data_IF_181039008257
#
_entry.id   IF_181039008257
#
_cell.length_a   1.000
_cell.length_b   1.000
_cell.length_c   1.000
_cell.angle_alpha   90.00
_cell.angle_beta   90.00
_cell.angle_gamma   90.00
#
_symmetry.space_group_name_H-M   'P 1'
#
loop_
_entity.id
_entity.type
_entity.pdbx_description
1 polymer ?
#
# COMPACT_ATOMS: atom_id res chain seq x y z
N UNK A 1 1.83 -5.45 19.81
CA UNK A 1 1.99 -5.50 18.04
C UNK A 1 2.36 -4.07 17.70
N UNK A 2 2.59 -3.88 16.58
CA UNK A 2 2.98 -2.80 15.63
C UNK A 2 2.10 -2.00 15.02
N UNK A 3 1.69 -0.94 14.42
CA UNK A 3 0.59 -0.61 13.90
C UNK A 3 0.60 -1.11 12.62
N UNK A 4 -1.24 -1.32 12.13
CA UNK A 4 -0.98 -2.31 11.15
C UNK A 4 -1.39 -1.45 9.35
N UNK A 5 -1.01 -0.61 9.23
CA UNK A 5 -0.83 0.77 8.55
C UNK A 5 -1.05 -0.18 7.19
N UNK A 6 -0.54 -0.86 6.35
CA UNK A 6 -0.82 -1.74 5.62
C UNK A 6 -1.41 -2.54 4.99
N UNK A 7 -1.98 -3.49 6.22
CA UNK A 7 -3.55 -3.84 6.20
C UNK A 7 -4.76 -3.47 5.99
N UNK A 8 -4.64 -2.22 7.04
CA UNK A 8 -6.10 -1.19 6.75
C UNK A 8 -5.82 -0.59 5.30
N UNK A 9 -4.32 0.07 4.83
CA UNK A 9 -5.14 0.19 3.39
C UNK A 9 -5.28 -0.22 2.43
N UNK A 10 -5.03 -2.11 2.52
CA UNK A 10 -5.70 -2.69 1.80
C UNK A 10 -6.97 -2.79 1.42
N UNK A 11 -7.92 -3.16 2.96
CA UNK A 11 -9.43 -2.77 3.34
C UNK A 11 -9.55 -1.70 2.37
N UNK A 12 -9.37 -0.67 3.24
CA UNK A 12 -9.82 1.08 2.29
C UNK A 12 -10.09 0.60 0.81
N UNK A 13 -8.78 -0.10 0.47
CA UNK A 13 -8.43 0.53 -1.04
C UNK A 13 -9.51 -0.36 -1.69
N UNK A 14 -10.06 -1.61 -1.09
CA UNK A 14 -11.50 -2.14 -1.99
C UNK A 14 -12.47 -1.85 -1.23
N UNK A 15 -12.74 -0.97 -0.13
CA UNK A 15 -13.94 -0.46 -0.23
C UNK A 15 -14.15 1.12 -0.40
N UNK A 16 -13.12 2.11 -0.57
CA UNK A 16 -13.70 2.83 -1.40
C UNK A 16 -13.18 3.02 -2.77
N UNK A 17 -12.67 1.83 -3.40
CA UNK A 17 -12.13 1.74 -4.87
C UNK A 17 -11.82 3.36 -5.98
N UNK A 18 -10.17 3.72 -4.99
CA UNK A 18 -9.67 5.01 -4.94
C UNK A 18 -8.95 5.01 -6.83
N UNK A 19 -9.23 6.59 -7.40
CA UNK A 19 -8.62 6.21 -8.26
C UNK A 19 -6.82 6.40 -8.58
N UNK A 20 -6.24 6.01 -7.40
CA UNK A 20 -5.02 6.16 -7.41
C UNK A 20 -4.54 6.15 -5.73
N UNK A 21 -3.55 5.12 -5.46
CA UNK A 21 -2.59 4.80 -4.60
C UNK A 21 -1.46 5.55 -4.43
N UNK A 22 -0.87 6.04 -3.44
CA UNK A 22 0.29 6.57 -2.66
C UNK A 22 1.17 5.77 -1.84
N UNK A 23 2.05 4.87 -2.26
CA UNK A 23 2.03 3.63 -1.45
C UNK A 23 3.93 3.95 -0.66
N UNK A 24 3.76 4.00 0.24
CA UNK A 24 5.14 4.54 1.42
C UNK A 24 6.00 3.10 1.20
N UNK A 25 7.13 2.84 0.93
CA UNK A 25 7.83 1.56 1.47
C UNK A 25 8.24 1.16 2.86
N UNK A 26 8.15 2.26 3.75
CA UNK A 26 8.81 1.71 5.12
C UNK A 26 7.87 1.48 6.08
N UNK A 27 6.69 0.90 5.53
CA UNK A 27 5.34 -0.20 6.42
C UNK A 27 5.85 -0.36 7.57
N UNK A 28 5.25 -0.56 8.85
CA UNK A 28 6.17 -1.29 9.88
C UNK A 28 5.03 -2.84 10.18
N UNK A 29 4.70 -2.68 9.40
CA UNK A 29 3.65 -3.98 9.18
C UNK A 29 3.73 -5.49 8.17
N UNK A 30 3.92 -4.44 6.72
CA UNK A 30 3.85 -5.52 6.04
C UNK A 30 5.04 -4.68 4.83
N UNK A 31 6.03 -5.44 3.98
CA UNK A 31 6.43 -4.53 3.23
C UNK A 31 5.68 -4.32 1.79
N UNK A 32 5.70 -2.71 1.83
CA UNK A 32 5.26 -2.08 0.84
C UNK A 32 5.02 -3.06 -0.73
N UNK A 33 5.82 -3.49 -1.08
CA UNK A 33 5.94 -4.76 -1.82
C UNK A 33 5.02 -5.71 -2.01
N UNK A 34 4.75 -6.38 -0.88
CA UNK A 34 3.61 -7.21 -0.55
C UNK A 34 2.38 -6.68 -0.94
N UNK A 35 2.02 -4.97 -0.47
CA UNK A 35 0.69 -4.33 -0.42
C UNK A 35 0.45 -4.71 -1.99
N UNK A 36 1.58 -3.76 -2.88
CA UNK A 36 1.36 -3.78 -4.08
C UNK A 36 0.81 -5.16 -5.06
N UNK A 37 1.65 -6.42 -4.30
CA UNK A 37 1.56 -7.91 -5.39
C UNK A 37 -0.15 -7.84 -4.87
N UNK A 38 -0.64 -7.52 -3.81
CA UNK A 38 -2.25 -8.03 -3.19
C UNK A 38 -3.17 -6.97 -3.68
N UNK A 39 -2.89 -5.73 -3.96
CA UNK A 39 -3.78 -5.07 -4.79
C UNK A 39 -3.76 -4.96 -6.17
N UNK A 40 -2.39 -5.81 -6.86
CA UNK A 40 -3.04 -5.86 -8.64
C UNK A 40 -3.28 -7.52 -8.78
N UNK A 41 -4.02 -8.29 -7.51
CA UNK A 41 -5.08 -9.50 -7.26
C UNK A 41 -6.34 -8.95 -8.06
N UNK A 42 -6.02 -8.24 -7.86
CA UNK A 42 -8.25 -7.47 -7.83
C UNK A 42 -8.09 -5.93 -8.13
N UNK A 43 -6.89 -5.21 -8.77
CA UNK A 43 -6.48 -3.73 -9.25
C UNK A 43 -5.81 -2.74 -9.76
N UNK A 44 -6.40 -2.89 -10.76
CA UNK A 44 -5.40 -1.87 -12.11
C UNK A 44 -4.82 -0.27 -11.64
N UNK A 45 -5.40 0.47 -10.20
CA UNK A 45 -5.54 1.43 -9.80
C UNK A 45 -3.89 1.62 -9.97
N UNK A 46 -3.89 3.26 -10.57
CA UNK A 46 -2.34 3.72 -10.43
C UNK A 46 -1.92 3.89 -8.99
N UNK A 47 -0.37 3.24 -8.40
CA UNK A 47 0.28 3.33 -7.42
C UNK A 47 1.35 4.50 -7.78
N UNK A 48 1.64 5.32 -7.49
CA UNK A 48 2.81 6.17 -7.15
C UNK A 48 3.98 5.48 -5.81
N UNK A 49 4.66 5.24 -5.78
CA UNK A 49 5.75 4.52 -4.88
C UNK A 49 6.24 5.83 -4.28
N UNK A 50 6.41 6.05 -3.13
CA UNK A 50 6.72 7.52 -2.55
C UNK A 50 8.29 6.40 -1.95
N UNK A 51 9.14 6.78 -2.20
CA UNK A 51 10.41 5.92 -1.43
C UNK A 51 11.14 7.31 -0.93
N UNK A 52 11.48 7.16 0.43
CA UNK A 52 12.58 7.79 1.31
C UNK A 52 14.01 7.43 1.08
N UNK A 53 14.88 7.44 0.32
CA UNK A 53 15.98 7.15 0.53
C UNK A 53 16.72 7.98 1.62
N UNK A 54 16.47 7.62 2.76
CA UNK A 54 18.17 7.60 3.81
C UNK A 54 19.37 7.78 3.07
N UNK A 55 20.19 8.42 2.92
CA UNK A 55 21.73 8.81 2.83
C UNK A 55 21.94 9.14 4.03
#
# INVERSE_FOLDING_TARGET
MGPQVGRVGLRRAAECQPVAIIMDCGLPDIDGVEVITQLRRWSDVPIIVFSARSS
#
